data_IF_192130779319
#
_entry.id   IF_192130779319
#
_cell.length_a   1.000
_cell.length_b   1.000
_cell.length_c   1.000
_cell.angle_alpha   90.00
_cell.angle_beta   90.00
_cell.angle_gamma   90.00
#
_symmetry.space_group_name_H-M   'P 1'
#
loop_
_entity.id
_entity.type
_entity.pdbx_description
1 polymer ?
#
# COMPACT_ATOMS: atom_id res chain seq x y z
N UNK A 1 -10.87 -2.97 12.96
CA UNK A 1 -10.31 -1.49 13.07
C UNK A 1 -10.15 -1.20 14.49
N UNK A 2 -11.35 -0.91 15.46
CA UNK A 2 -11.41 -0.88 16.87
C UNK A 2 -11.19 -2.01 17.52
N UNK A 3 -11.60 -3.04 17.15
CA UNK A 3 -11.41 -4.01 17.69
C UNK A 3 -9.66 -4.55 17.70
N UNK A 4 -9.32 -4.51 16.53
CA UNK A 4 -7.82 -4.62 15.93
C UNK A 4 -6.95 -4.09 16.95
N UNK A 5 -7.00 -2.48 16.83
CA UNK A 5 -6.46 -1.43 17.52
C UNK A 5 -6.62 -2.08 19.10
N UNK A 6 -7.09 -2.46 20.23
CA UNK A 6 -8.20 -2.66 20.91
C UNK A 6 -6.78 -3.83 21.42
N UNK A 7 -7.09 -5.39 20.77
CA UNK A 7 -5.95 -6.24 20.55
C UNK A 7 -4.26 -6.04 20.84
N UNK A 8 -4.36 -4.90 19.80
CA UNK A 8 -2.85 -4.61 19.74
C UNK A 8 -2.58 -3.80 20.80
N UNK A 9 -3.61 -3.15 21.54
CA UNK A 9 -2.70 -1.81 22.85
C UNK A 9 -3.12 -3.36 24.00
N UNK A 10 -3.48 -4.10 24.22
CA UNK A 10 -3.80 -4.98 25.19
C UNK A 10 -2.38 -5.80 24.93
N UNK A 11 -1.83 -6.43 23.78
CA UNK A 11 -0.72 -7.04 23.90
C UNK A 11 0.68 -6.41 23.68
N UNK A 12 0.78 -4.79 23.85
CA UNK A 12 1.47 -3.80 23.94
C UNK A 12 2.12 -4.08 25.51
N UNK A 13 0.65 -3.59 26.00
CA UNK A 13 0.71 -4.05 27.60
C UNK A 13 1.35 -5.05 28.52
N UNK A 14 0.77 -5.96 27.69
CA UNK A 14 1.55 -7.42 27.77
C UNK A 14 3.10 -7.52 28.16
N UNK A 15 3.87 -7.34 26.93
CA UNK A 15 4.62 -6.89 26.68
C UNK A 15 5.64 -5.64 27.33
N UNK A 16 4.81 -4.66 27.67
CA UNK A 16 5.42 -3.68 28.60
C UNK A 16 5.48 -4.41 30.17
N UNK A 17 4.78 -4.89 30.31
CA UNK A 17 4.80 -5.54 31.95
C UNK A 17 6.06 -7.11 32.16
N UNK A 18 6.35 -7.69 30.86
CA UNK A 18 7.01 -8.75 31.01
C UNK A 18 8.76 -8.21 30.88
N UNK A 19 8.90 -7.42 29.93
CA UNK A 19 9.86 -6.83 29.35
C UNK A 19 10.70 -6.03 30.79
N UNK A 20 9.35 -5.46 31.61
CA UNK A 20 10.11 -4.58 32.52
C UNK A 20 10.64 -5.36 33.87
N UNK A 21 10.02 -6.15 33.65
CA UNK A 21 10.40 -7.51 34.96
C UNK A 21 11.76 -6.96 35.39
N UNK A 22 12.89 -7.53 34.39
CA UNK A 22 14.15 -7.13 34.22
C UNK A 22 15.09 -6.54 35.12
N UNK A 23 14.55 -5.22 34.06
CA UNK A 23 14.92 -3.82 35.15
C UNK A 23 14.49 -3.58 35.95
N UNK A 24 13.40 -4.26 36.67
CA UNK A 24 12.75 -3.85 38.19
C UNK A 24 14.02 -4.37 38.83
N UNK A 25 13.89 -6.15 38.59
CA UNK A 25 14.74 -6.95 39.23
C UNK A 25 16.38 -6.09 39.45
N UNK A 26 16.84 -5.45 38.47
CA UNK A 26 18.28 -4.63 38.69
C UNK A 26 17.99 -3.42 39.17
N UNK A 27 17.05 -3.11 39.84
CA UNK A 27 16.34 -1.85 40.53
C UNK A 27 16.26 -0.83 40.31
N UNK A 28 15.71 -1.04 38.91
CA UNK A 28 15.32 0.35 38.43
C UNK A 28 13.56 0.70 38.97
N UNK A 29 13.71 1.91 39.15
CA UNK A 29 12.40 2.36 39.73
C UNK A 29 11.05 1.94 38.49
N UNK A 30 9.87 1.53 38.58
CA UNK A 30 8.97 0.89 37.97
C UNK A 30 8.56 2.19 36.78
N UNK A 31 8.67 3.60 36.55
CA UNK A 31 7.91 4.04 35.42
C UNK A 31 9.14 4.34 34.72
N UNK A 32 10.45 3.84 35.16
CA UNK A 32 11.41 4.31 34.69
C UNK A 32 11.75 2.76 33.77
N UNK A 33 11.72 1.75 34.50
CA UNK A 33 11.53 0.60 33.35
C UNK A 33 10.55 0.49 32.13
N UNK A 34 9.05 0.48 32.82
CA UNK A 34 7.93 0.91 31.61
C UNK A 34 8.75 1.62 30.27
N UNK A 35 9.10 2.76 30.77
CA UNK A 35 9.84 3.65 29.69
C UNK A 35 10.41 3.31 28.87
N UNK A 36 11.32 2.44 29.89
CA UNK A 36 12.47 1.88 28.86
C UNK A 36 12.05 0.73 27.61
N UNK A 37 11.40 -0.08 27.74
CA UNK A 37 11.02 -1.13 27.58
C UNK A 37 9.47 -0.71 26.13
N UNK A 38 9.11 0.50 26.71
CA UNK A 38 7.79 0.97 26.17
C UNK A 38 7.94 0.84 24.61
N UNK A 39 9.19 1.19 23.63
CA UNK A 39 9.36 1.47 22.72
C UNK A 39 9.56 0.16 22.15
N UNK A 40 10.28 -0.76 22.08
CA UNK A 40 10.85 -2.38 21.96
C UNK A 40 9.56 -3.29 21.97
N UNK A 41 8.89 -2.69 23.10
CA UNK A 41 7.26 -3.63 22.96
C UNK A 41 6.13 -3.06 21.77
N UNK A 42 6.59 -1.71 21.57
CA UNK A 42 5.54 -1.07 20.39
C UNK A 42 5.89 -1.91 19.06
N UNK A 43 7.34 -1.61 19.05
CA UNK A 43 8.24 -2.65 17.91
C UNK A 43 7.45 -4.24 17.91
N UNK A 44 8.10 -5.10 18.97
CA UNK A 44 7.50 -6.51 18.73
C UNK A 44 6.09 -6.72 18.82
N UNK A 45 5.08 -6.03 19.54
CA UNK A 45 3.61 -5.84 19.34
C UNK A 45 3.36 -6.30 17.46
N UNK A 46 4.23 -5.65 16.99
CA UNK A 46 3.79 -5.67 15.28
C UNK A 46 3.99 -6.97 14.07
N UNK A 47 4.76 -7.22 15.60
CA UNK A 47 4.73 -9.04 14.38
C UNK A 47 3.89 -10.04 13.72
N UNK A 48 2.80 -9.44 15.44
CA UNK A 48 1.18 -9.96 14.63
C UNK A 48 -0.05 -9.36 13.67
N UNK A 49 0.78 -8.22 13.06
CA UNK A 49 -0.29 -7.77 11.94
C UNK A 49 0.00 -8.50 10.60
N UNK A 50 -1.04 -8.36 10.25
CA UNK A 50 -1.48 -9.15 8.80
C UNK A 50 -1.03 -8.49 7.64
N UNK A 51 -0.54 -8.74 6.40
CA UNK A 51 -0.36 -7.87 5.45
C UNK A 51 -1.30 -7.30 4.98
N UNK A 52 -2.81 -6.96 5.41
CA UNK A 52 -3.58 -6.47 4.77
C UNK A 52 -3.52 -5.07 5.80
N UNK A 53 -2.71 -5.52 6.99
CA UNK A 53 -2.71 -3.28 7.88
C UNK A 53 -2.90 -2.53 6.95
N UNK A 54 -3.63 -1.56 6.86
CA UNK A 54 -3.60 -0.64 6.22
C UNK A 54 -2.57 0.66 6.93
N UNK A 55 -1.33 0.83 6.01
CA UNK A 55 -0.37 1.77 5.92
C UNK A 55 -0.24 2.85 5.03
N UNK A 56 -0.37 3.96 5.55
CA UNK A 56 0.05 5.20 4.72
C UNK A 56 1.26 5.66 3.97
N UNK A 57 1.17 5.59 2.31
CA UNK A 57 2.33 5.78 2.18
C UNK A 57 2.48 7.33 1.45
N UNK A 58 3.18 8.48 1.58
CA UNK A 58 3.52 9.41 1.32
C UNK A 58 4.79 9.40 0.02
N UNK A 59 4.69 9.33 -1.47
CA UNK A 59 5.61 9.29 -2.71
C UNK A 59 5.69 10.12 -3.46
N UNK A 60 6.71 10.29 -4.64
CA UNK A 60 6.83 10.97 -5.38
C UNK A 60 7.62 10.57 -6.71
N UNK A 61 7.08 10.57 -7.90
CA UNK A 61 7.62 9.90 -8.58
C UNK A 61 7.44 11.35 -9.92
N UNK A 62 8.66 10.83 -10.99
CA UNK A 62 8.60 11.84 -11.76
C UNK A 62 7.51 11.03 -12.91
N UNK A 63 7.08 12.05 -14.19
CA UNK A 63 6.25 11.54 -15.38
C UNK A 63 6.83 9.96 -15.87
N UNK A 64 8.09 10.08 -16.10
CA UNK A 64 8.23 8.99 -16.92
C UNK A 64 8.33 7.39 -15.86
N UNK A 65 8.77 7.47 -14.70
CA UNK A 65 8.29 6.85 -13.51
C UNK A 65 6.59 6.28 -13.80
N UNK A 66 5.85 7.30 -13.66
CA UNK A 66 4.53 6.85 -13.45
C UNK A 66 3.89 6.90 -14.41
N UNK A 67 4.30 6.94 -15.73
CA UNK A 67 3.56 6.11 -17.25
C UNK A 67 4.16 4.63 -17.10
N UNK A 68 5.09 4.28 -16.65
CA UNK A 68 6.05 2.69 -16.54
C UNK A 68 5.29 2.28 -15.08
N UNK A 69 4.91 2.89 -13.70
CA UNK A 69 4.06 2.51 -12.70
C UNK A 69 3.05 2.32 -13.46
N UNK A 70 1.90 2.96 -13.86
CA UNK A 70 0.79 2.58 -14.48
C UNK A 70 0.31 1.55 -15.41
N UNK A 71 1.40 1.15 -16.30
CA UNK A 71 1.55 0.31 -17.64
C UNK A 71 1.93 -0.98 -17.26
N UNK A 72 1.92 -1.02 -15.96
CA UNK A 72 2.31 -2.22 -15.34
C UNK A 72 1.44 -2.40 -14.07
N UNK A 73 0.67 -1.58 -13.48
CA UNK A 73 -0.15 -1.06 -12.22
C UNK A 73 -1.72 -1.73 -12.75
N UNK A 74 -1.86 -0.68 -13.99
CA UNK A 74 -3.50 -0.66 -14.49
C UNK A 74 -3.66 -2.54 -15.34
N UNK A 75 -2.56 -3.35 -15.46
CA UNK A 75 -2.91 -4.57 -16.04
C UNK A 75 -3.91 -5.59 -15.82
N UNK A 76 -4.82 -6.08 -16.05
CA UNK A 76 -5.25 -7.29 -15.78
C UNK A 76 -4.45 -8.34 -14.71
N UNK A 77 -3.77 -8.42 -15.34
CA UNK A 77 -2.46 -9.67 -14.46
C UNK A 77 -2.27 -9.54 -13.19
N UNK A 78 -2.00 -7.53 -12.85
CA UNK A 78 -1.94 -7.25 -11.53
C UNK A 78 -2.83 -7.26 -10.72
N UNK A 79 -2.85 -7.70 -9.48
CA UNK A 79 -3.51 -7.74 -7.68
C UNK A 79 -4.08 -6.93 -8.23
N UNK A 80 -5.68 -7.16 -7.87
CA UNK A 80 -6.90 -6.51 -7.89
C UNK A 80 -6.74 -4.96 -7.22
N UNK A 81 -6.68 -5.03 -5.81
CA UNK A 81 -5.94 -3.86 -4.91
C UNK A 81 -4.93 -2.90 -5.74
N UNK A 82 -3.97 -3.29 -6.13
CA UNK A 82 -2.88 -2.33 -6.73
C UNK A 82 -3.52 -1.65 -8.34
N UNK A 83 -4.35 -2.61 -8.90
CA UNK A 83 -4.89 -2.02 -10.10
C UNK A 83 -5.71 -1.11 -10.13
N UNK A 84 -6.85 -1.04 -8.58
CA UNK A 84 -7.90 -0.16 -8.35
C UNK A 84 -7.22 1.32 -7.76
N UNK A 85 -6.06 1.40 -7.06
CA UNK A 85 -5.65 1.86 -6.56
C UNK A 85 -4.55 2.94 -7.88
N UNK A 86 -4.11 2.01 -9.10
CA UNK A 86 -3.52 2.62 -10.08
C UNK A 86 -4.41 3.17 -11.25
N UNK A 87 -5.39 2.94 -10.92
CA UNK A 87 -6.58 3.21 -12.06
C UNK A 87 -7.31 4.43 -11.60
N UNK A 88 -7.33 4.28 -10.33
CA UNK A 88 -8.14 6.06 -9.63
C UNK A 88 -6.86 6.75 -9.85
N UNK A 89 -5.52 6.74 -8.89
CA UNK A 89 -4.36 7.49 -9.51
C UNK A 89 -4.77 8.10 -11.12
N UNK A 90 -5.08 7.20 -11.92
CA UNK A 90 -4.69 7.50 -13.47
C UNK A 90 -5.89 8.55 -13.77
N UNK A 91 -7.05 8.20 -12.89
CA UNK A 91 -8.17 9.06 -13.31
C UNK A 91 -8.12 10.70 -12.79
N UNK A 92 -7.10 11.04 -11.72
CA UNK A 92 -7.17 12.13 -11.32
C UNK A 92 -5.97 12.89 -11.93
N UNK A 93 -5.21 11.95 -12.55
CA UNK A 93 -3.86 12.58 -13.53
C UNK A 93 -4.18 12.95 -14.47
N UNK A 94 -5.33 12.50 -15.40
CA UNK A 94 -6.19 12.58 -16.25
C UNK A 94 -6.73 14.57 -15.94
N UNK A 95 -7.51 14.42 -15.38
CA UNK A 95 -8.07 15.91 -14.64
C UNK A 95 -7.13 16.65 -14.99
N UNK A 96 -5.71 16.90 -14.00
CA UNK A 96 -4.64 17.21 -13.93
C UNK A 96 -3.85 17.70 -15.07
N UNK A 97 -3.75 16.50 -16.07
CA UNK A 97 -2.94 16.98 -16.88
C UNK A 97 -3.21 15.67 -18.14
N UNK A 98 -4.82 16.44 -19.14
CA UNK A 98 -5.38 15.53 -20.11
C UNK A 98 -3.89 14.95 -21.10
N UNK A 99 -3.01 15.90 -21.42
CA UNK A 99 -2.41 15.72 -22.78
C UNK A 99 -1.45 14.74 -22.37
N UNK A 100 -0.82 14.39 -21.21
CA UNK A 100 0.08 13.93 -20.99
C UNK A 100 -0.13 12.50 -20.77
N UNK A 101 -1.52 12.23 -19.71
CA UNK A 101 -1.83 11.31 -19.56
C UNK A 101 -3.01 10.87 -20.68
N UNK A 102 -3.06 11.23 -21.64
CA UNK A 102 -4.31 10.62 -22.88
C UNK A 102 -4.33 9.58 -23.00
N UNK A 103 -3.47 8.72 -23.64
CA UNK A 103 -2.69 7.35 -23.58
C UNK A 103 -2.32 6.58 -22.35
N UNK A 104 -2.28 6.98 -21.33
CA UNK A 104 -1.63 6.40 -20.71
C UNK A 104 -2.51 4.87 -20.05
N UNK A 105 -1.97 4.08 -19.21
CA UNK A 105 -3.00 3.25 -18.89
C UNK A 105 -2.10 1.90 -18.61
N UNK A 106 -2.69 0.34 -18.96
CA UNK A 106 -1.46 -0.91 -19.37
C UNK A 106 -0.75 -1.08 -20.46
N UNK A 107 -0.19 -1.28 -20.67
CA UNK A 107 0.93 -1.33 -22.02
C UNK A 107 -0.18 -2.25 -23.47
N UNK A 108 -1.15 -2.57 -23.05
CA UNK A 108 -2.00 -2.84 -24.50
C UNK A 108 -2.89 -1.72 -25.11
N UNK A 109 -2.85 -0.77 -24.50
CA UNK A 109 -3.58 0.31 -24.52
C UNK A 109 -3.06 1.43 -25.59
N UNK A 110 -1.45 1.84 -25.67
CA UNK A 110 -0.63 2.09 -26.45
C UNK A 110 -0.16 1.36 -27.70
N UNK A 111 -0.29 0.19 -27.56
CA UNK A 111 0.66 -0.71 -28.49
C UNK A 111 -0.44 -2.76 -28.12
N UNK A 112 0.76 -3.43 -28.30
CA UNK A 112 0.86 -4.67 -28.63
C UNK A 112 0.29 -5.32 -26.87
N UNK A 113 -0.62 -6.52 -26.48
CA UNK A 113 -0.36 -6.79 -24.63
C UNK A 113 1.58 -7.02 -25.03
N UNK A 114 1.96 -6.33 -23.98
CA UNK A 114 3.26 -6.66 -23.56
C UNK A 114 3.64 -7.97 -22.66
N UNK A 115 2.65 -8.37 -22.55
CA UNK A 115 2.52 -9.97 -21.79
C UNK A 115 2.47 -11.07 -22.63
N UNK A 116 2.84 -10.99 -24.00
CA UNK A 116 2.84 -11.87 -24.56
C UNK A 116 2.10 -13.21 -24.54
N UNK A 117 2.28 -14.48 -24.13
CA UNK A 117 1.73 -15.71 -24.41
C UNK A 117 1.13 -15.52 -22.58
N UNK A 118 1.13 -14.58 -21.74
CA UNK A 118 0.47 -14.24 -20.38
C UNK A 118 -1.18 -13.45 -20.88
N UNK A 119 -0.76 -13.06 -21.83
CA UNK A 119 -2.22 -11.87 -22.44
C UNK A 119 -3.53 -12.23 -21.73
N UNK A 120 -4.40 -11.70 -20.82
CA UNK A 120 -5.29 -11.46 -20.77
C UNK A 120 -6.43 -12.13 -21.91
N UNK A 121 -6.36 -11.60 -22.73
CA UNK A 121 -7.05 -11.60 -23.76
C UNK A 121 -8.23 -11.02 -23.68
N UNK A 122 -8.56 -9.73 -23.19
CA UNK A 122 -8.98 -8.56 -23.13
C UNK A 122 -8.99 -7.38 -23.34
N UNK A 123 -7.59 -7.14 -24.11
CA UNK A 123 -6.81 -5.93 -25.21
C UNK A 123 -8.16 -4.90 -25.63
N UNK A 124 -9.04 -5.48 -26.06
CA UNK A 124 -10.23 -4.94 -26.79
C UNK A 124 -11.08 -4.05 -25.43
N UNK A 125 -11.55 -4.63 -24.47
CA UNK A 125 -12.37 -4.20 -23.47
C UNK A 125 -11.78 -3.01 -22.57
N UNK A 126 -10.24 -3.65 -22.24
CA UNK A 126 -9.42 -2.63 -21.35
C UNK A 126 -9.00 -1.19 -22.47
N UNK A 127 -8.62 -1.61 -23.23
CA UNK A 127 -8.61 -0.18 -24.33
C UNK A 127 -9.90 0.22 -24.21
N UNK A 128 -11.00 0.15 -24.28
CA UNK A 128 -12.34 1.13 -24.29
C UNK A 128 -12.04 1.56 -22.69
N UNK A 129 -12.47 0.33 -21.85
CA UNK A 129 -12.12 1.22 -20.77
C UNK A 129 -10.99 2.57 -20.51
N UNK A 130 -10.17 2.17 -20.38
CA UNK A 130 -8.99 3.10 -20.43
C UNK A 130 -9.06 4.72 -21.10
N UNK A 131 -10.00 4.39 -22.08
CA UNK A 131 -10.48 5.49 -23.25
C UNK A 131 -11.50 6.66 -22.30
N UNK A 132 -12.24 5.60 -21.97
CA UNK A 132 -13.84 6.46 -21.47
C UNK A 132 -13.36 6.86 -19.70
N UNK A 133 -11.86 6.75 -19.26
CA UNK A 133 -11.60 6.48 -18.06
C UNK A 133 -11.45 8.18 -17.82
N UNK A 134 -12.11 8.89 -17.01
CA UNK A 134 -12.19 10.52 -16.59
C UNK A 134 -13.29 11.58 -17.20
N UNK A 135 -13.78 10.69 -18.38
CA UNK A 135 -15.23 11.16 -18.85
C UNK A 135 -16.18 11.62 -17.82
N UNK A 136 -16.55 12.87 -17.98
CA UNK A 136 -17.99 12.95 -17.00
C UNK A 136 -19.36 12.91 -17.66
#
# INVERSE_FOLDING_TARGET
>A
MEEDQKAYDDLVEILIEENSKEYIEMGLDKDKARKKVEKQSIEDARYVFPNACETKIVFTMNVRTLLHFLSLRCCNRAQWEIRQMATEMLRQLKEISPILFKNAGPGCVYGPCPEGKMTCGKAKEVREFFKNLGEK
#
